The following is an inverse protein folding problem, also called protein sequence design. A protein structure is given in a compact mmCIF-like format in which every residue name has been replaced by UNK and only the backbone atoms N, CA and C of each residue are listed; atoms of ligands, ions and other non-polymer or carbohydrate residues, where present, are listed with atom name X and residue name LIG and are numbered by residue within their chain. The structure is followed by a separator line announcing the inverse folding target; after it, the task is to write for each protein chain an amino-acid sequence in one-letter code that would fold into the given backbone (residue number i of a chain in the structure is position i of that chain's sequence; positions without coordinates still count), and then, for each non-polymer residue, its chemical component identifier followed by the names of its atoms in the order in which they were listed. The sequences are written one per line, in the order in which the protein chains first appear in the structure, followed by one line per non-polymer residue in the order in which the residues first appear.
data_IF_471973295131
#
_entry.id   IF_471973295131
#
_cell.length_a   1.000
_cell.length_b   1.000
_cell.length_c   1.000
_cell.angle_alpha   90.00
_cell.angle_beta   90.00
_cell.angle_gamma   90.00
#
_symmetry.space_group_name_H-M   'P 1'
#
loop_
_entity.id
_entity.type
_entity.pdbx_description
1 polymer ?
#
# COMPACT_ATOMS: atom_id res chain seq x y z
N UNK A 1 -18.77 1.43 5.62
CA UNK A 1 -18.80 0.79 4.07
C UNK A 1 -17.43 1.24 3.49
N UNK A 2 -16.90 2.45 3.94
CA UNK A 2 -15.56 2.60 3.96
C UNK A 2 -14.12 2.14 4.53
N UNK A 3 -14.19 1.95 5.86
CA UNK A 3 -13.33 0.64 5.97
C UNK A 3 -13.39 -0.24 5.16
N UNK A 4 -14.57 -1.00 4.92
CA UNK A 4 -14.49 -2.19 3.98
C UNK A 4 -14.10 -2.01 2.93
N UNK A 5 -13.72 -0.72 1.63
CA UNK A 5 -13.31 -0.51 0.92
C UNK A 5 -11.78 -0.32 0.60
N UNK A 6 -11.33 0.09 2.03
CA UNK A 6 -9.74 0.19 2.26
C UNK A 6 -9.08 -1.14 2.65
N UNK A 7 -10.25 -1.96 3.15
CA UNK A 7 -9.60 -3.67 3.50
C UNK A 7 -9.72 -4.39 2.39
N UNK A 8 -9.95 -4.28 1.40
CA UNK A 8 -10.75 -5.00 0.11
C UNK A 8 -8.91 -4.26 -0.38
N UNK A 9 -8.52 -3.26 -0.33
CA UNK A 9 -7.33 -2.99 -0.84
C UNK A 9 -6.04 -3.79 -0.87
N UNK A 10 -5.89 -3.74 0.94
CA UNK A 10 -5.20 -4.22 2.03
C UNK A 10 -5.28 -5.90 1.18
N UNK A 11 -6.24 -6.46 1.27
CA UNK A 11 -6.79 -7.80 1.05
C UNK A 11 -6.29 -7.97 -0.48
N UNK A 12 -6.65 -6.90 -1.45
CA UNK A 12 -5.68 -7.52 -2.86
C UNK A 12 -4.56 -7.37 -2.27
N UNK A 13 -3.68 -6.55 -2.04
CA UNK A 13 -2.18 -6.04 -1.68
C UNK A 13 -1.71 -7.28 -1.18
N UNK A 14 -2.75 -8.24 0.13
CA UNK A 14 -1.92 -9.56 0.86
C UNK A 14 -2.25 -10.54 -0.25
N UNK A 15 -2.92 -10.31 -1.11
CA UNK A 15 -3.01 -11.82 -2.30
C UNK A 15 -2.04 -11.37 -3.53
N UNK A 16 -1.48 -10.03 -3.61
CA UNK A 16 -0.26 -10.15 -4.60
C UNK A 16 0.85 -10.02 -4.06
N UNK A 17 0.81 -9.79 -3.01
CA UNK A 17 2.24 -10.13 -1.88
C UNK A 17 2.07 -11.42 -1.75
N UNK A 18 1.57 -12.66 -1.75
CA UNK A 18 1.00 -14.39 -1.49
C UNK A 18 1.42 -14.79 -3.07
N UNK A 19 1.31 -14.51 -4.23
CA UNK A 19 1.79 -14.67 -5.37
C UNK A 19 3.59 -14.49 -5.38
N UNK A 20 3.42 -13.52 -5.26
CA UNK A 20 5.10 -12.74 -5.46
C UNK A 20 6.17 -13.58 -4.03
N UNK A 21 5.55 -13.99 -3.02
CA UNK A 21 6.62 -14.91 -2.04
C UNK A 21 6.18 -16.37 -2.41
N UNK A 22 5.22 -16.84 -3.46
CA UNK A 22 5.09 -18.65 -3.34
C UNK A 22 5.68 -18.63 -4.79
N UNK A 23 5.35 -17.98 -5.86
CA UNK A 23 5.57 -18.47 -6.91
C UNK A 23 6.90 -17.54 -7.17
N UNK A 24 7.12 -16.14 -7.75
CA UNK A 24 8.73 -15.43 -7.43
C UNK A 24 9.41 -15.31 -6.91
N UNK A 25 9.22 -16.68 -5.40
CA UNK A 25 10.13 -16.71 -4.55
C UNK A 25 11.08 -15.00 -3.73
N UNK A 26 10.05 -13.84 -3.90
CA UNK A 26 10.15 -13.06 -3.17
C UNK A 26 10.04 -12.94 -1.72
N UNK A 27 11.01 -12.78 -1.06
CA UNK A 27 10.76 -12.93 0.51
C UNK A 27 10.16 -12.04 1.28
N UNK A 28 9.11 -12.88 2.02
CA UNK A 28 7.48 -12.34 2.22
C UNK A 28 8.18 -10.59 3.32
N UNK A 29 8.97 -10.72 3.93
CA UNK A 29 9.25 -9.02 4.62
C UNK A 29 9.60 -8.18 3.15
N UNK A 30 9.61 -8.86 2.25
CA UNK A 30 10.44 -7.73 1.28
C UNK A 30 8.98 -7.63 -0.05
N UNK A 31 8.32 -8.65 0.08
CA UNK A 31 6.99 -8.46 -0.90
C UNK A 31 6.25 -7.53 -0.81
N UNK A 32 5.19 -6.49 0.29
CA UNK A 32 5.12 -5.74 0.21
C UNK A 32 5.85 -4.37 -0.10
N UNK A 33 6.69 -4.38 0.07
CA UNK A 33 7.49 -2.90 -0.83
C UNK A 33 7.73 -3.34 -2.38
N UNK A 34 8.17 -4.47 -2.77
CA UNK A 34 7.96 -4.91 -4.25
C UNK A 34 6.72 -4.70 -4.95
N UNK A 35 5.49 -5.30 -3.96
CA UNK A 35 3.99 -5.67 -4.78
C UNK A 35 3.47 -3.84 -5.02
N UNK A 36 3.72 -3.04 -4.26
CA UNK A 36 3.43 -1.59 -3.87
C UNK A 36 4.71 -0.84 -5.05
N UNK A 37 5.73 -1.14 -5.45
CA UNK A 37 6.52 -0.44 -5.96
C UNK A 37 6.14 -1.22 -7.68
N UNK A 38 5.30 -1.89 -7.68
CA UNK A 38 4.83 -2.75 -9.37
C UNK A 38 3.72 -1.84 -9.62
N UNK A 39 2.97 -1.54 -8.40
CA UNK A 39 1.44 -1.18 -8.13
C UNK A 39 1.36 0.16 -8.49
N UNK A 40 2.62 1.07 -8.40
CA UNK A 40 2.86 2.38 -8.76
C UNK A 40 3.23 2.50 -10.26
N UNK A 41 3.90 1.64 -10.07
CA UNK A 41 4.65 1.73 -11.64
C UNK A 41 3.45 1.61 -12.39
N UNK A 42 2.78 0.65 -12.14
CA UNK A 42 1.93 0.53 -13.57
C UNK A 42 1.04 1.48 -13.82
N UNK A 43 0.25 1.72 -12.62
CA UNK A 43 -0.65 3.08 -12.21
C UNK A 43 -0.29 4.28 -12.81
N UNK A 44 1.02 4.76 -12.38
CA UNK A 44 1.83 5.71 -13.75
C UNK A 44 2.08 5.24 -14.80
N UNK A 45 2.42 4.92 -15.27
CA UNK A 45 2.07 4.05 -17.12
C UNK A 45 0.87 4.26 -17.27
N UNK A 46 -0.32 3.70 -16.40
CA UNK A 46 -1.36 3.61 -16.78
C UNK A 46 -2.39 5.06 -16.63
N UNK A 47 -1.78 6.14 -16.03
CA UNK A 47 -2.23 7.60 -15.80
C UNK A 47 -1.30 8.15 -17.08
N UNK A 48 -0.33 7.88 -17.13
CA UNK A 48 0.20 8.60 -18.74
C UNK A 48 -0.36 8.37 -19.82
N UNK A 49 -0.95 7.26 -19.90
CA UNK A 49 -1.60 6.76 -21.06
C UNK A 49 -3.51 6.97 -20.91
N UNK A 50 -3.72 7.56 -19.85
CA UNK A 50 -5.59 8.02 -19.95
C UNK A 50 -5.98 6.70 -19.73
N UNK A 51 -5.25 5.83 -19.29
CA UNK A 51 -6.33 4.33 -18.93
C UNK A 51 -6.30 4.11 -17.75
N UNK A 52 -6.38 4.90 -16.45
CA UNK A 52 -6.08 5.09 -15.31
C UNK A 52 -7.11 3.82 -14.60
N UNK A 53 -7.90 4.44 -14.82
CA UNK A 53 -9.51 3.88 -14.02
C UNK A 53 -9.41 2.19 -14.63
N UNK A 54 -9.65 1.61 -15.85
CA UNK A 54 -9.59 0.10 -16.07
C UNK A 54 -8.31 -0.60 -15.73
N UNK A 55 -7.41 0.07 -15.87
CA UNK A 55 -6.05 -0.58 -15.52
C UNK A 55 -6.42 -0.60 -13.71
N UNK A 56 -6.60 0.26 -13.18
CA UNK A 56 -6.63 -0.19 -11.36
C UNK A 56 -7.52 -1.39 -11.65
N UNK A 57 -8.93 -1.33 -11.95
CA UNK A 57 -9.44 -2.67 -11.68
C UNK A 57 -8.64 -3.82 -12.26
N UNK A 58 -8.53 -4.08 -13.30
CA UNK A 58 -7.23 -4.91 -13.65
C UNK A 58 -6.27 -5.44 -12.49
N UNK A 59 -5.62 -4.68 -12.19
CA UNK A 59 -4.82 -4.60 -11.25
C UNK A 59 -5.58 -5.16 -9.75
N UNK A 60 -6.70 -4.63 -9.18
CA UNK A 60 -7.05 -5.40 -8.58
C UNK A 60 -7.90 -6.63 -8.45
N UNK A 61 -7.92 -7.27 -10.22
CA UNK A 61 -8.74 -8.63 -10.57
C UNK A 61 -7.35 -9.59 -10.27
N UNK A 62 -6.39 -8.95 -10.91
CA UNK A 62 -4.94 -9.83 -11.25
C UNK A 62 -4.45 -10.05 -9.68
N UNK A 63 -4.71 -9.30 -8.80
CA UNK A 63 -4.05 -9.45 -7.27
C UNK A 63 -4.82 -10.63 -6.54
N UNK A 64 -6.63 -10.46 -6.62
CA UNK A 64 -7.58 -11.24 -5.89
C UNK A 64 -7.60 -12.81 -6.48
N UNK A 65 -7.55 -12.68 -8.11
CA UNK A 65 -7.29 -13.62 -8.94
C UNK A 65 -6.20 -14.73 -8.80
N UNK A 66 -4.78 -13.98 -9.04
CA UNK A 66 -3.61 -14.38 -8.22
C UNK A 66 -3.50 -15.15 -6.56
N UNK A 67 -3.91 -14.41 -5.91
CA UNK A 67 -4.12 -14.96 -4.81
C UNK A 67 -5.00 -16.08 -4.29
N UNK A 68 -6.70 -16.34 -5.13
CA UNK A 68 -7.25 -17.21 -4.92
C UNK A 68 -6.25 -18.75 -5.81
N UNK A 69 -5.79 -18.28 -6.90
CA UNK A 69 -5.24 -19.65 -7.63
C UNK A 69 -4.27 -20.20 -6.53
N UNK A 70 -3.08 -19.25 -6.13
CA UNK A 70 -2.09 -19.62 -4.70
C UNK A 70 -2.72 -20.16 -4.12
N UNK A 71 -3.66 -19.90 -3.45
CA UNK A 71 -4.57 -20.51 -2.35
C UNK A 71 -5.08 -21.88 -2.59
N UNK A 72 -5.99 -21.66 -3.70
CA UNK A 72 -6.27 -22.94 -4.07
C UNK A 72 -5.14 -24.29 -4.65
N UNK A 73 -4.28 -23.68 -4.99
CA UNK A 73 -2.82 -24.29 -5.19
C UNK A 73 -2.14 -25.03 -4.22
N UNK A 74 -2.76 -24.44 -2.85
CA UNK A 74 -1.56 -24.69 -1.84
C UNK A 74 -1.23 -26.38 -0.89
N UNK A 75 -1.51 -26.87 -1.88
CA UNK A 75 -1.12 -28.33 -1.45
C UNK A 75 -0.04 -28.36 -2.04
N UNK A 76 0.41 -27.76 -3.39
CA UNK A 76 1.61 -28.43 -3.94
C UNK A 76 2.55 -27.35 -2.98
N UNK A 77 2.20 -26.29 -2.14
CA UNK A 77 3.39 -25.61 -1.55
C UNK A 77 3.68 -26.04 -0.47
N UNK A 78 4.29 -26.78 -0.03
CA UNK A 78 4.84 -27.35 1.00
C UNK A 78 5.91 -25.97 2.09
N UNK A 79 4.96 -25.87 3.29
CA UNK A 79 5.41 -24.92 4.04
C UNK A 79 5.12 -23.64 3.82
N UNK A 80 3.78 -23.37 2.95
CA UNK A 80 3.56 -22.06 2.44
C UNK A 80 3.41 -20.96 3.70
N UNK A 81 2.83 -21.27 4.80
CA UNK A 81 2.84 -20.67 5.90
C UNK A 81 3.65 -19.64 6.59
N UNK A 82 4.87 -21.08 6.47
CA UNK A 82 6.04 -20.79 7.09
C UNK A 82 7.05 -20.01 6.46
N UNK A 83 6.80 -19.86 5.19
CA UNK A 83 7.22 -18.85 3.84
C UNK A 83 6.20 -17.46 3.90
N UNK A 84 5.67 -17.47 4.16
CA UNK A 84 4.34 -15.94 4.40
C UNK A 84 4.44 -15.50 4.83
N UNK A 85 4.33 -15.90 6.48
CA UNK A 85 4.32 -15.21 8.07
C UNK A 85 5.64 -15.38 8.54
N UNK A 86 6.17 -14.42 8.00
CA UNK A 86 8.22 -14.26 8.69
C UNK A 86 7.92 -13.16 9.74
N UNK A 87 8.92 -12.83 10.82
CA UNK A 87 8.95 -11.81 11.45
C UNK A 87 8.90 -10.17 10.80
N UNK A 88 9.45 -9.73 9.55
CA UNK A 88 8.89 -8.93 9.24
C UNK A 88 7.90 -8.52 8.35
N UNK A 89 7.26 -9.56 8.29
CA UNK A 89 5.61 -9.91 7.11
C UNK A 89 5.00 -9.67 8.14
N UNK A 90 5.15 -10.40 9.14
CA UNK A 90 4.04 -10.13 10.68
C UNK A 90 3.83 -9.25 10.64
N UNK A 91 4.58 -8.24 11.39
CA UNK A 91 5.29 -7.35 11.50
C UNK A 91 4.38 -5.84 10.64
N UNK A 92 4.54 -6.21 8.95
CA UNK A 92 4.14 -5.68 8.24
C UNK A 92 2.59 -5.93 7.76
N UNK A 93 1.83 -7.09 8.39
CA UNK A 93 0.31 -6.91 8.44
C UNK A 93 -0.44 -6.17 9.37
N UNK A 94 0.41 -6.70 10.52
CA UNK A 94 0.40 -6.49 11.88
C UNK A 94 -0.09 -4.52 12.31
N UNK A 95 0.62 -3.98 11.31
CA UNK A 95 1.01 -2.40 11.68
C UNK A 95 0.01 -2.00 10.52
N UNK A 96 -0.14 -2.33 9.25
CA UNK A 96 -0.94 -2.16 8.35
C UNK A 96 -2.52 -2.17 8.79
N UNK A 97 -2.59 -2.96 9.28
CA UNK A 97 -4.02 -3.39 9.92
C UNK A 97 -4.20 -2.41 10.92
N UNK A 98 -3.92 -2.08 12.12
CA UNK A 98 -3.73 -1.21 12.82
C UNK A 98 -3.70 0.07 12.42
N UNK A 99 -3.23 0.57 11.58
CA UNK A 99 -2.99 1.85 11.23
C UNK A 99 -4.06 2.37 10.52
N UNK A 100 -4.47 0.96 9.61
CA UNK A 100 -5.80 1.06 8.92
C UNK A 100 -7.46 1.32 9.88
N UNK A 101 -6.97 0.59 10.85
CA UNK A 101 -8.23 0.99 12.25
C UNK A 101 -8.20 2.19 13.10
N UNK A 102 -7.12 2.43 13.21
CA UNK A 102 -6.59 3.71 14.09
C UNK A 102 -6.96 5.16 12.85
N UNK A 103 -6.24 5.22 11.75
CA UNK A 103 -6.78 6.18 10.84
C UNK A 103 -8.63 6.25 10.33
N UNK A 104 -9.17 5.20 10.24
CA UNK A 104 -10.56 5.07 9.96
C UNK A 104 -11.39 5.44 11.69
N UNK A 105 -10.84 5.80 12.68
CA UNK A 105 -11.48 5.62 14.06
C UNK A 105 -10.88 7.29 14.04
N UNK A 106 -10.03 7.58 13.81
CA UNK A 106 -9.52 9.30 14.32
C UNK A 106 -10.26 10.37 13.03
N UNK A 107 -10.15 9.67 12.00
CA UNK A 107 -10.40 10.47 10.70
C UNK A 107 -9.54 11.45 10.62
N UNK A 108 -8.05 11.91 10.48
CA UNK A 108 -7.82 12.70 10.59
C UNK A 108 -7.86 13.44 9.48
N UNK A 109 -7.99 15.00 8.96
CA UNK A 109 -8.06 15.66 7.98
C UNK A 109 -7.05 16.24 7.79
N UNK A 110 -6.45 16.37 6.09
CA UNK A 110 -5.75 17.44 5.88
C UNK A 110 -6.02 19.16 6.09
N UNK A 111 -4.47 19.42 6.95
CA UNK A 111 -4.77 20.48 8.05
C UNK A 111 -3.82 21.71 7.49
N UNK A 112 -2.60 20.61 6.98
CA UNK A 112 -1.29 21.43 7.06
C UNK A 112 -1.44 22.46 5.42
N UNK A 113 -0.62 23.30 5.03
CA UNK A 113 -0.60 24.29 4.13
C UNK A 113 -0.54 23.50 2.75
N UNK A 114 1.02 22.85 2.98
CA UNK A 114 1.23 21.49 1.93
C UNK A 114 0.63 20.20 1.92
N UNK A 115 -0.52 19.52 2.83
CA UNK A 115 -1.46 18.96 3.00
C UNK A 115 -2.28 19.60 1.73
N UNK A 116 -2.53 20.55 2.03
CA UNK A 116 -3.97 21.03 1.55
C UNK A 116 -3.54 21.62 -0.05
N UNK A 117 -2.56 21.74 -0.37
CA UNK A 117 -1.94 22.72 -1.34
C UNK A 117 -1.39 22.25 -2.31
N UNK A 118 -0.73 20.53 -1.98
CA UNK A 118 0.21 19.26 -2.94
C UNK A 118 -0.85 18.11 -2.74
N UNK A 119 -0.54 17.58 -1.53
CA UNK A 119 -0.73 16.56 -1.64
C UNK A 119 -1.81 15.45 -1.78
N UNK A 120 -2.94 16.21 -0.44
CA UNK A 120 -4.32 15.72 -0.45
C UNK A 120 -4.93 16.39 -1.49
N UNK A 121 -4.83 17.46 -2.29
CA UNK A 121 -5.12 18.29 -3.58
C UNK A 121 -5.13 16.97 -4.46
N UNK A 122 -3.42 16.93 -5.10
CA UNK A 122 -3.14 15.81 -6.19
C UNK A 122 -3.89 14.35 -6.02
N UNK A 123 -4.30 13.69 -4.78
CA UNK A 123 -4.78 12.80 -4.56
C UNK A 123 -6.31 12.71 -4.84
N UNK A 124 -7.13 14.09 -4.30
CA UNK A 124 -8.39 14.17 -4.68
C UNK A 124 -8.85 14.48 -5.88
N UNK A 125 -7.86 15.05 -6.48
CA UNK A 125 -8.60 14.93 -8.34
C UNK A 125 -8.03 14.16 -8.82
N UNK A 126 -6.81 13.25 -8.82
CA UNK A 126 -6.79 11.89 -8.95
C UNK A 126 -7.95 10.68 -9.02
N UNK A 127 -8.39 11.03 -7.49
CA UNK A 127 -9.77 10.49 -7.31
C UNK A 127 -11.00 10.34 -7.85
N UNK A 128 -10.91 11.84 -7.42
CA UNK A 128 -12.46 12.36 -8.21
C UNK A 128 -12.61 12.17 -9.86
N UNK A 129 -11.30 12.48 -11.01
CA UNK A 129 -11.35 12.19 -12.45
C UNK A 129 -11.09 11.03 -12.49
N UNK A 130 -10.54 10.18 -12.16
CA UNK A 130 -9.82 9.18 -12.16
C UNK A 130 -8.92 9.25 -13.69
N UNK A 131 -7.99 9.79 -13.34
CA UNK A 131 -7.04 10.43 -14.04
C UNK A 131 -6.07 11.26 -13.04
N UNK A 132 -4.73 11.54 -14.01
CA UNK A 132 -3.21 11.92 -13.37
C UNK A 132 -4.08 14.04 -12.77
N UNK A 133 -3.61 13.83 -12.00
CA UNK A 133 -4.07 15.62 -11.62
C UNK A 133 -3.28 16.07 -12.09
N UNK A 134 -2.15 16.07 -13.24
CA UNK A 134 -1.09 16.82 -13.53
C UNK A 134 -1.64 17.43 -15.26
N UNK A 135 -3.25 16.28 -15.71
CA UNK A 135 -3.65 16.79 -16.52
C UNK A 135 -5.17 17.00 -16.44
N UNK A 136 -5.70 17.05 -15.27
CA UNK A 136 -6.88 17.87 -14.32
C UNK A 136 -7.18 19.30 -14.92
N UNK A 137 -7.77 19.83 -15.21
CA UNK A 137 -8.48 21.22 -15.51
C UNK A 137 -8.08 22.34 -14.45
N UNK A 138 -8.36 21.29 -13.13
CA UNK A 138 -8.42 21.73 -11.42
C UNK A 138 -7.34 21.69 -10.89
N UNK A 139 -6.06 21.42 -11.51
CA UNK A 139 -4.75 21.06 -10.86
C UNK A 139 -4.20 22.17 -10.63
N UNK A 140 -3.92 22.40 -9.25
CA UNK A 140 -3.51 23.84 -8.92
C UNK A 140 -1.69 23.78 -9.95
N UNK A 141 -1.19 24.90 -10.06
CA UNK A 141 0.09 25.16 -10.40
C UNK A 141 1.43 23.73 -9.90
N UNK A 142 1.02 23.99 -8.70
CA UNK A 142 1.97 23.08 -7.50
C UNK A 142 1.72 21.40 -7.75
N UNK A 143 0.47 21.44 -8.01
CA UNK A 143 0.05 19.81 -7.84
C UNK A 143 0.73 19.20 -9.43
N UNK A 144 0.57 19.69 -10.16
CA UNK A 144 1.50 19.62 -11.77
C UNK A 144 3.01 19.18 -11.82
N UNK A 145 3.54 19.73 -10.77
CA UNK A 145 4.87 19.60 -10.70
C UNK A 145 5.28 18.52 -9.60
N UNK A 146 4.36 17.63 -8.80
CA UNK A 146 4.69 16.11 -8.02
C UNK A 146 4.86 15.32 -8.53
N UNK A 147 5.72 14.83 -7.48
CA UNK A 147 5.74 13.14 -8.69
C UNK A 147 4.64 12.29 -7.92
N UNK A 148 4.27 11.87 -9.05
CA UNK A 148 2.57 11.39 -9.00
C UNK A 148 2.67 9.11 -8.38
N UNK A 149 3.99 8.80 -7.92
CA UNK A 149 3.76 8.13 -7.48
C UNK A 149 2.79 8.27 -5.96
N UNK A 150 3.70 9.03 -5.29
CA UNK A 150 2.48 8.65 -3.57
C UNK A 150 0.97 9.12 -3.62
N UNK A 151 0.58 9.96 -4.63
CA UNK A 151 -0.62 10.22 -5.24
C UNK A 151 -1.34 8.86 -5.96
N UNK A 152 -0.64 8.89 -6.39
CA UNK A 152 -1.29 7.06 -7.43
C UNK A 152 -1.30 5.78 -6.46
N UNK A 153 -0.42 5.66 -5.25
CA UNK A 153 -0.64 5.01 -4.55
C UNK A 153 -2.03 4.70 -3.37
N UNK A 154 -1.82 6.84 -2.92
CA UNK A 154 -3.45 7.21 -2.59
C UNK A 154 -4.42 6.56 -2.93
N UNK A 155 -4.57 6.81 -4.75
CA UNK A 155 -5.76 6.78 -5.11
C UNK A 155 -5.97 4.74 -5.53
N UNK A 156 -4.71 3.99 -5.48
CA UNK A 156 -4.98 2.74 -5.04
C UNK A 156 -6.00 2.33 -3.92
N UNK A 157 -5.46 2.59 -2.70
CA UNK A 157 -6.24 2.24 -1.49
C UNK A 157 -7.30 3.01 -1.40
N UNK A 158 -7.72 4.60 -2.10
CA UNK A 158 -9.01 4.71 -2.51
C UNK A 158 -9.81 4.27 -3.30
N UNK A 159 -9.94 3.69 -4.31
CA UNK A 159 -10.23 2.82 -5.62
C UNK A 159 -11.54 2.95 -5.23
N UNK A 160 -12.10 2.21 -4.54
CA UNK A 160 -13.32 1.90 -3.45
C UNK A 160 -13.55 2.34 -2.83
N UNK A 161 -15.02 2.97 -2.85
CA UNK A 161 -15.65 4.23 -2.37
C UNK A 161 -15.24 5.16 -2.75
N UNK A 162 -15.63 6.46 -1.47
CA UNK A 162 -15.66 7.91 -1.26
C UNK A 162 -14.25 8.82 -0.92
N UNK A 163 -13.66 9.89 -1.74
CA UNK A 163 -12.60 10.59 -1.32
C UNK A 163 -12.44 10.65 0.44
N UNK A 164 -11.80 10.47 1.15
CA UNK A 164 -11.50 10.37 2.39
C UNK A 164 -10.04 10.79 2.92
N UNK A 165 -9.97 11.87 3.76
CA UNK A 165 -8.39 12.46 3.85
C UNK A 165 -7.32 11.46 4.50
N UNK A 166 -8.23 10.87 5.64
CA UNK A 166 -7.56 9.81 6.22
C UNK A 166 -7.28 8.34 5.61
N UNK A 167 -7.49 7.97 4.37
CA UNK A 167 -7.19 7.15 3.63
C UNK A 167 -6.06 7.55 3.26
N UNK A 168 -5.31 8.71 2.67
CA UNK A 168 -4.07 8.89 2.32
C UNK A 168 -3.02 8.76 3.08
N UNK A 169 -3.07 8.94 4.92
CA UNK A 169 -2.43 8.58 5.35
C UNK A 169 -2.21 6.94 5.67
N UNK A 170 -3.22 5.97 5.36
CA UNK A 170 -2.95 4.97 5.45
C UNK A 170 -2.59 4.51 4.42
N UNK A 171 -2.43 4.57 3.08
CA UNK A 171 -1.40 4.42 1.76
C UNK A 171 0.05 4.68 2.07
N UNK A 172 0.03 5.73 2.86
CA UNK A 172 1.61 6.73 2.92
C UNK A 172 2.31 5.19 4.09
N UNK A 173 1.67 5.24 5.31
CA UNK A 173 1.92 4.48 6.19
C UNK A 173 1.94 3.08 5.68
N UNK A 174 1.45 2.35 5.44
CA UNK A 174 1.38 0.88 4.05
C UNK A 174 2.90 1.15 3.83
N UNK A 175 3.19 2.77 2.86
CA UNK A 175 4.55 1.77 2.17
C UNK A 175 5.45 2.54 3.59
N UNK A 176 5.47 2.99 4.56
CA UNK A 176 6.44 3.30 5.47
C UNK A 176 6.62 1.46 6.21
N UNK A 177 5.72 0.92 6.57
CA UNK A 177 5.46 -0.32 6.98
C UNK A 177 6.00 -1.49 6.11
N UNK A 178 5.86 -1.25 4.75
CA UNK A 178 6.96 -2.44 3.83
C UNK A 178 8.50 -2.46 3.65
N UNK A 179 8.43 -0.94 4.07
CA UNK A 179 10.22 -0.45 4.17
C UNK A 179 10.50 -0.76 5.50
N UNK A 180 9.94 -0.83 6.88
CA UNK A 180 10.50 -1.61 8.03
C UNK A 180 10.67 -3.09 8.06
N UNK A 181 9.54 -4.06 7.20
CA UNK A 181 9.55 -5.07 7.01
C UNK A 181 10.66 -5.74 6.48
N UNK A 182 11.15 -4.84 5.15
CA UNK A 182 12.14 -5.11 4.32
C UNK A 182 13.53 -5.00 5.47
N UNK A 183 13.70 -4.13 6.14
CA UNK A 183 14.90 -3.94 7.12
C UNK A 183 14.87 -5.15 8.35
N UNK A 184 13.52 -5.43 8.76
CA UNK A 184 13.59 -6.54 9.90
C UNK A 184 13.85 -7.20 9.23
N UNK A 185 13.29 -8.23 8.15
CA UNK A 185 13.80 -9.08 7.43
C UNK A 185 14.95 -9.34 6.89
N UNK A 186 15.57 -8.46 6.43
CA UNK A 186 17.25 -8.61 6.09
C UNK A 186 17.76 -9.41 7.52
N UNK A 187 17.19 -9.29 8.64
CA UNK A 187 18.15 -9.86 10.05
C UNK A 187 17.81 -10.77 10.09
N UNK A 188 19.00 -11.70 10.85
CA UNK A 188 18.76 -13.18 10.18
C UNK A 188 18.10 -13.17 11.88
N UNK A 189 17.16 -14.41 11.70
CA UNK A 189 16.56 -15.10 12.35
C UNK A 189 17.57 -15.17 14.02
N UNK A 190 19.01 -15.56 14.29
CA UNK A 190 19.79 -15.71 15.27
C UNK A 190 20.16 -14.51 15.63
N UNK A 191 19.76 -13.32 14.99
CA UNK A 191 19.81 -11.94 15.69
C UNK A 191 18.48 -11.66 16.22
N UNK A 192 17.50 -12.25 16.95
CA UNK A 192 16.20 -11.72 17.12
C UNK A 192 16.57 -10.73 18.68
N UNK A 193 17.27 -10.72 19.08
CA UNK A 193 18.03 -9.43 20.13
C UNK A 193 18.36 -8.40 19.72
N UNK A 194 18.19 -8.14 18.54
CA UNK A 194 18.80 -6.86 17.55
C UNK A 194 17.00 -6.67 16.62
N UNK A 195 16.74 -7.51 16.26
CA UNK A 195 15.22 -7.65 15.77
C UNK A 195 14.33 -7.20 16.26
N UNK A 196 14.32 -7.38 17.43
CA UNK A 196 13.01 -7.23 18.26
C UNK A 196 12.94 -5.75 18.86
N UNK A 197 14.13 -5.41 19.37
CA UNK A 197 14.55 -3.81 19.93
C UNK A 197 14.27 -3.07 18.56
N UNK A 198 14.79 -2.96 17.02
CA UNK A 198 14.60 -2.28 16.04
C UNK A 198 13.16 -2.04 15.62
N UNK A 199 12.40 -3.64 15.85
CA UNK A 199 10.86 -3.49 15.57
C UNK A 199 10.08 -2.53 16.05
N UNK A 200 10.48 -2.43 17.37
CA UNK A 200 9.81 -1.90 18.29
C UNK A 200 9.97 -0.20 18.13
N UNK A 201 11.23 0.01 17.90
CA UNK A 201 11.71 1.46 17.60
C UNK A 201 10.61 2.07 16.16
N UNK A 202 11.35 0.95 15.52
CA UNK A 202 10.22 1.48 13.87
C UNK A 202 8.51 1.19 14.31
N UNK A 203 8.09 0.41 15.39
CA UNK A 203 6.90 0.83 15.26
C UNK A 203 6.08 2.36 15.75
N UNK A 204 6.93 2.57 16.54
CA UNK A 204 6.73 4.03 17.48
C UNK A 204 6.88 5.37 16.77
N UNK A 205 7.78 5.42 15.30
CA UNK A 205 7.87 6.08 14.62
C UNK A 205 6.75 7.11 14.63
N UNK A 206 5.50 6.07 13.52
CA UNK A 206 4.51 7.18 13.37
C UNK A 206 4.10 7.68 14.87
N UNK A 207 4.09 7.34 15.72
CA UNK A 207 3.39 8.07 16.67
C UNK A 207 4.25 9.77 16.93
N UNK A 208 5.11 10.03 16.08
CA UNK A 208 6.18 11.29 16.44
C UNK A 208 6.17 11.66 15.20
N UNK A 209 5.35 11.54 14.00
CA UNK A 209 4.81 12.19 13.12
C UNK A 209 3.54 12.25 12.46
#
# INVERSE_FOLDING_TARGET
MELLCVLAAVAALFCGCTVLTLKCRVPASVAPLTALSLIVAVLTLAAMAGVLYPITWAVYALCLAGGVWVLATRKNHAGAAQKLFTPGSVLFWGMALAFTVYFFVRQPMAADFDELSLWATAVKITKVNNDLYATAELGTPWAATQNPGLPLLSYFFQFFGNYADWKIYVGYDILYFSVFAAVVGAIPRSKWRVAVPMAAVLWCVPFFF
#
